data_IF_858388505687
#
_entry.id   IF_858388505687
#
_cell.length_a   1.000
_cell.length_b   1.000
_cell.length_c   1.000
_cell.angle_alpha   90.00
_cell.angle_beta   90.00
_cell.angle_gamma   90.00
#
_symmetry.space_group_name_H-M   'P 1'
#
loop_
_entity.id
_entity.type
_entity.pdbx_description
1 polymer ?
#
# COMPACT_ATOMS: atom_id res chain seq x y z
N UNK A 1 -22.33 -6.99 2.50
CA UNK A 1 -22.18 -8.29 1.29
C UNK A 1 -21.61 -8.32 -0.38
N UNK A 2 -20.77 -7.66 -0.84
CA UNK A 2 -20.38 -7.10 -2.25
C UNK A 2 -19.07 -6.66 -2.27
N UNK A 3 -17.98 -6.83 -1.80
CA UNK A 3 -16.83 -7.50 -2.24
C UNK A 3 -16.68 -8.87 -2.23
N UNK A 4 -16.86 -9.80 -1.47
CA UNK A 4 -16.57 -11.04 -1.45
C UNK A 4 -17.17 -11.79 -2.82
N UNK A 5 -17.85 -11.68 -3.05
CA UNK A 5 -18.96 -11.67 -4.19
C UNK A 5 -18.36 -11.69 -6.02
N UNK A 6 -17.87 -9.55 -5.82
CA UNK A 6 -16.73 -9.45 -6.84
C UNK A 6 -15.52 -10.32 -6.71
N UNK A 7 -14.95 -10.53 -5.79
CA UNK A 7 -13.58 -11.68 -5.43
C UNK A 7 -13.79 -12.92 -6.22
N UNK A 8 -15.00 -13.68 -5.76
CA UNK A 8 -15.70 -14.81 -6.06
C UNK A 8 -16.38 -14.82 -7.68
N UNK A 9 -16.47 -13.91 -8.45
CA UNK A 9 -16.70 -13.36 -9.99
C UNK A 9 -14.97 -14.04 -10.80
N UNK A 10 -13.86 -13.08 -10.35
CA UNK A 10 -12.71 -12.98 -10.57
C UNK A 10 -11.65 -14.22 -10.74
N UNK A 11 -12.11 -15.08 -9.97
CA UNK A 11 -11.82 -16.62 -9.90
C UNK A 11 -12.12 -17.54 -11.34
N UNK A 12 -13.36 -16.62 -11.65
CA UNK A 12 -13.49 -17.83 -12.72
C UNK A 12 -13.07 -17.71 -14.56
N UNK A 13 -12.42 -15.88 -14.65
CA UNK A 13 -11.91 -15.74 -15.45
C UNK A 13 -10.57 -16.99 -16.25
N UNK A 14 -10.42 -17.67 -15.52
CA UNK A 14 -8.98 -18.61 -15.20
C UNK A 14 -8.86 -19.39 -16.68
N UNK A 15 -10.08 -19.12 -17.93
CA UNK A 15 -10.17 -20.09 -19.05
C UNK A 15 -9.94 -19.31 -20.12
N UNK A 16 -9.25 -18.31 -20.29
CA UNK A 16 -8.80 -17.43 -21.31
C UNK A 16 -7.22 -17.99 -21.71
N UNK A 17 -6.92 -19.39 -22.39
CA UNK A 17 -5.46 -19.74 -22.81
C UNK A 17 -5.42 -18.82 -23.78
N UNK A 18 -4.14 -18.27 -24.00
CA UNK A 18 -3.24 -18.27 -25.26
C UNK A 18 -3.13 -16.45 -25.36
N UNK A 19 -2.74 -15.81 -24.60
CA UNK A 19 -2.13 -14.17 -24.94
C UNK A 19 -0.76 -14.20 -24.91
N UNK A 20 0.39 -14.50 -25.36
CA UNK A 20 1.66 -13.80 -25.00
C UNK A 20 1.85 -12.41 -24.35
N UNK A 21 1.63 -12.33 -23.15
CA UNK A 21 1.88 -11.52 -22.27
C UNK A 21 3.48 -10.98 -21.80
N UNK A 22 4.27 -9.91 -22.24
CA UNK A 22 5.31 -9.38 -22.59
C UNK A 22 4.83 -8.04 -21.59
N UNK A 23 4.72 -7.79 -20.01
CA UNK A 23 4.73 -7.15 -19.47
C UNK A 23 3.51 -6.63 -18.18
N UNK A 24 2.43 -7.95 -18.40
CA UNK A 24 1.76 -8.28 -17.66
C UNK A 24 1.49 -8.86 -16.05
N UNK A 25 2.60 -9.90 -15.91
CA UNK A 25 2.54 -10.30 -14.90
C UNK A 25 2.99 -9.51 -13.61
N UNK A 26 3.63 -8.57 -13.66
CA UNK A 26 3.59 -7.90 -12.37
C UNK A 26 2.66 -7.29 -11.56
N UNK A 27 1.82 -6.32 -12.55
CA UNK A 27 0.69 -5.62 -12.14
C UNK A 27 0.12 -6.67 -11.53
N UNK A 28 -0.33 -8.14 -12.15
CA UNK A 28 -1.16 -8.84 -11.49
C UNK A 28 -0.59 -9.46 -10.46
N UNK A 29 0.32 -9.60 -10.22
CA UNK A 29 0.98 -10.13 -8.70
C UNK A 29 0.89 -9.17 -7.75
N UNK A 30 1.05 -7.86 -8.18
CA UNK A 30 1.29 -6.78 -7.13
C UNK A 30 -0.46 -6.64 -6.59
N UNK A 31 -1.67 -7.33 -7.66
CA UNK A 31 -3.08 -7.12 -7.24
C UNK A 31 -3.48 -8.24 -6.05
N UNK A 32 -2.64 -9.10 -6.67
CA UNK A 32 -3.45 -10.20 -5.78
C UNK A 32 -2.64 -10.36 -4.42
N UNK A 33 -1.19 -9.55 -4.27
CA UNK A 33 -0.27 -9.18 -3.30
C UNK A 33 -1.35 -8.01 -2.16
N UNK A 34 -1.97 -6.97 -2.74
CA UNK A 34 -2.75 -6.10 -2.65
C UNK A 34 -4.08 -6.90 -1.66
N UNK A 35 -4.85 -7.08 -2.74
CA UNK A 35 -6.04 -7.60 -2.27
C UNK A 35 -6.02 -8.95 -0.97
N UNK A 36 -4.95 -9.88 -0.96
CA UNK A 36 -4.99 -10.36 0.41
C UNK A 36 -4.40 -9.68 1.37
N UNK A 37 -3.75 -8.82 1.52
CA UNK A 37 -3.08 -7.50 2.17
C UNK A 37 -4.36 -6.51 3.23
N UNK A 38 -5.18 -6.33 2.29
CA UNK A 38 -6.39 -5.73 2.57
C UNK A 38 -7.38 -6.67 3.03
N UNK A 39 -7.40 -7.90 2.76
CA UNK A 39 -8.18 -8.69 3.96
C UNK A 39 -7.75 -8.72 5.15
N UNK A 40 -6.63 -8.51 5.34
CA UNK A 40 -5.84 -9.16 6.47
C UNK A 40 -5.49 -7.53 7.36
N UNK A 41 -6.03 -6.65 6.89
CA UNK A 41 -5.99 -4.94 7.43
C UNK A 41 -8.06 -4.87 8.12
N UNK A 42 -8.56 -5.69 6.99
CA UNK A 42 -9.85 -5.28 7.59
C UNK A 42 -10.25 -6.22 8.72
N UNK A 43 -9.64 -7.91 8.88
CA UNK A 43 -9.49 -8.65 9.73
C UNK A 43 -9.26 -7.74 11.62
N UNK A 44 -8.32 -7.02 11.36
CA UNK A 44 -7.76 -6.68 12.43
C UNK A 44 -7.78 -5.35 13.08
N UNK A 45 -8.22 -4.48 12.00
CA UNK A 45 -9.45 -3.05 12.43
C UNK A 45 -10.40 -3.31 12.82
N UNK A 46 -11.33 -4.65 12.82
CA UNK A 46 -12.59 -5.30 13.33
C UNK A 46 -12.10 -5.24 14.78
N UNK A 47 -10.76 -5.82 14.94
CA UNK A 47 -10.52 -6.16 16.54
C UNK A 47 -10.02 -4.56 17.05
N UNK A 48 -9.76 -3.71 16.57
CA UNK A 48 -9.50 -2.62 16.96
C UNK A 48 -10.67 -1.61 17.22
N UNK A 49 -11.84 -1.75 16.74
CA UNK A 49 -12.94 -1.16 16.50
C UNK A 49 -13.59 -1.90 17.95
N UNK A 50 -13.53 -2.88 18.31
CA UNK A 50 -14.62 -3.19 19.32
C UNK A 50 -14.19 -2.50 20.81
N UNK A 51 -12.28 -2.21 20.68
CA UNK A 51 -12.02 -1.69 22.13
C UNK A 51 -11.78 0.06 22.02
N UNK A 52 -11.23 0.77 20.29
CA UNK A 52 -11.09 1.77 20.62
C UNK A 52 -12.61 2.34 20.01
N UNK A 53 -13.25 3.45 20.05
CA UNK A 53 -14.52 4.20 19.75
C UNK A 53 -14.27 3.77 18.52
N UNK A 54 -15.08 2.89 17.87
CA UNK A 54 -16.02 2.66 16.44
C UNK A 54 -15.93 3.03 15.49
N UNK A 55 -15.79 4.17 15.38
CA UNK A 55 -16.19 4.98 14.97
C UNK A 55 -14.81 5.52 13.75
N UNK A 56 -13.57 5.51 14.83
CA UNK A 56 -12.25 6.14 13.57
C UNK A 56 -11.65 4.78 13.13
N UNK A 57 -11.98 3.52 13.33
CA UNK A 57 -11.16 2.47 13.18
C UNK A 57 -12.34 2.44 11.46
N UNK A 58 -13.33 2.38 11.57
CA UNK A 58 -14.54 2.25 10.65
C UNK A 58 -13.84 3.63 9.41
N UNK A 59 -13.72 4.20 9.65
CA UNK A 59 -13.10 5.73 9.22
C UNK A 59 -12.27 5.37 8.63
N UNK A 60 -10.79 5.03 8.82
CA UNK A 60 -9.75 4.28 8.40
C UNK A 60 -9.39 3.29 7.60
N UNK A 61 -10.67 2.19 7.95
CA UNK A 61 -10.72 1.03 6.74
C UNK A 61 -11.53 1.37 5.91
N UNK A 62 -12.28 2.42 5.80
CA UNK A 62 -12.61 3.26 4.67
C UNK A 62 -11.83 3.91 3.89
N UNK A 63 -10.72 4.77 4.51
CA UNK A 63 -9.78 5.60 3.39
C UNK A 63 -9.18 4.75 3.05
N UNK A 64 -8.35 3.63 3.36
CA UNK A 64 -8.04 2.48 2.70
C UNK A 64 -8.70 1.80 1.64
N UNK A 65 -9.92 1.33 1.81
CA UNK A 65 -11.21 0.30 0.68
C UNK A 65 -11.04 1.61 -0.33
N UNK A 66 -11.20 2.81 0.13
CA UNK A 66 -11.40 3.75 -1.32
C UNK A 66 -10.14 3.70 -2.00
N UNK A 67 -8.86 4.21 -1.65
CA UNK A 67 -7.49 3.83 -2.46
C UNK A 67 -7.39 2.64 -2.92
N UNK A 68 -7.90 1.33 -2.15
CA UNK A 68 -7.89 0.02 -3.00
C UNK A 68 -8.55 0.41 -4.55
N UNK A 69 -9.74 0.58 -4.33
CA UNK A 69 -10.75 0.67 -5.27
C UNK A 69 -10.35 1.08 -6.12
N UNK A 70 -9.50 2.48 -6.08
CA UNK A 70 -9.39 2.73 -6.87
C UNK A 70 -8.16 2.86 -7.71
N UNK A 71 -6.77 1.89 -7.09
CA UNK A 71 -5.84 0.88 -7.54
C UNK A 71 -6.23 -0.23 -8.33
N UNK A 72 -7.06 -0.80 -7.78
CA UNK A 72 -7.97 -2.10 -8.35
C UNK A 72 -8.60 -1.67 -9.98
N UNK A 73 -9.29 -0.76 -9.46
CA UNK A 73 -10.15 0.17 -11.17
C UNK A 73 -9.08 0.52 -11.90
N UNK A 74 -8.74 1.17 -11.49
CA UNK A 74 -6.92 1.93 -12.61
C UNK A 74 -6.51 0.89 -13.52
N UNK A 75 -6.28 -0.95 -12.45
CA UNK A 75 -5.19 -1.84 -12.51
C UNK A 75 -6.30 -2.30 -14.13
N UNK A 76 -7.71 -2.06 -13.94
CA UNK A 76 -8.67 -3.08 -15.04
C UNK A 76 -8.49 -2.44 -16.52
N UNK A 77 -8.42 -0.88 -16.27
CA UNK A 77 -7.95 -0.53 -17.56
C UNK A 77 -6.55 -0.62 -18.07
N UNK A 78 -5.63 -1.08 -17.26
CA UNK A 78 -4.27 -1.59 -17.77
C UNK A 78 -4.05 -3.18 -18.17
N UNK A 79 -5.20 -4.23 -18.26
CA UNK A 79 -5.41 -4.66 -18.85
C UNK A 79 -5.26 -5.74 -20.11
N UNK A 80 -5.74 -4.30 -20.97
CA UNK A 80 -6.36 -4.27 -22.15
C UNK A 80 -5.62 -2.81 -22.22
N UNK A 81 -4.97 -3.20 -23.14
CA UNK A 81 -4.15 -1.49 -24.00
C UNK A 81 -4.76 -1.51 -25.35
N UNK A 82 -5.76 -2.52 -26.06
CA UNK A 82 -6.67 -1.81 -27.16
C UNK A 82 -7.64 -0.97 -26.96
N UNK A 83 -8.29 -1.20 -25.89
CA UNK A 83 -9.33 -0.35 -24.41
C UNK A 83 -8.92 1.25 -24.14
N UNK A 84 -7.65 1.69 -24.55
CA UNK A 84 -6.60 2.49 -23.42
C UNK A 84 -7.53 4.15 -24.17
N UNK A 85 -7.54 4.05 -25.40
CA UNK A 85 -8.28 4.88 -26.26
C UNK A 85 -9.75 5.61 -25.68
N UNK A 86 -11.02 4.58 -25.47
CA UNK A 86 -11.92 4.41 -25.30
C UNK A 86 -12.04 4.59 -23.40
N UNK A 87 -11.09 4.12 -22.96
CA UNK A 87 -11.20 4.29 -21.44
C UNK A 87 -10.27 5.47 -20.71
N UNK A 88 -9.79 6.73 -21.67
CA UNK A 88 -8.92 7.79 -21.68
C UNK A 88 -9.44 8.72 -20.72
N UNK A 89 -10.87 8.90 -20.75
CA UNK A 89 -11.71 9.73 -19.72
C UNK A 89 -11.67 9.40 -18.22
N UNK A 90 -12.21 7.91 -18.20
CA UNK A 90 -11.95 7.11 -17.07
C UNK A 90 -10.77 7.06 -16.63
N UNK A 91 -9.52 6.74 -17.12
CA UNK A 91 -8.25 6.85 -16.79
C UNK A 91 -7.79 7.98 -15.98
N UNK A 92 -8.22 9.69 -16.47
CA UNK A 92 -8.13 10.73 -16.19
C UNK A 92 -8.82 10.91 -14.84
N UNK A 93 -10.04 10.05 -14.65
CA UNK A 93 -10.71 10.52 -13.13
C UNK A 93 -9.83 9.37 -12.40
N UNK A 94 -9.33 8.31 -12.51
CA UNK A 94 -8.47 7.76 -11.37
C UNK A 94 -7.12 8.18 -11.67
N UNK A 95 -6.47 8.78 -11.93
CA UNK A 95 -5.10 9.56 -12.26
C UNK A 95 -5.65 10.18 -10.97
N UNK A 96 -6.37 11.20 -11.28
CA UNK A 96 -6.51 12.30 -10.48
C UNK A 96 -7.16 11.52 -8.50
N UNK A 97 -8.10 10.54 -8.87
CA UNK A 97 -8.17 9.97 -7.42
C UNK A 97 -7.49 9.33 -7.03
N UNK A 98 -6.42 8.77 -7.67
CA UNK A 98 -5.13 7.91 -6.89
C UNK A 98 -4.13 9.10 -6.07
N UNK A 99 -3.67 10.20 -6.92
CA UNK A 99 -3.19 11.18 -6.43
C UNK A 99 -3.36 11.44 -5.00
N UNK A 100 -4.50 12.15 -5.09
CA UNK A 100 -5.48 12.69 -3.92
C UNK A 100 -5.67 11.61 -2.76
N UNK A 101 -5.95 10.10 -3.28
CA UNK A 101 -6.02 9.15 -2.31
C UNK A 101 -4.49 8.60 -1.15
N UNK A 102 -3.44 8.77 -2.17
CA UNK A 102 -1.67 8.53 -2.32
C UNK A 102 -1.34 9.64 -1.27
N UNK A 103 -1.70 11.48 -1.27
CA UNK A 103 -1.80 11.78 -0.35
C UNK A 103 -2.56 11.99 0.94
N UNK A 104 -3.70 11.73 0.53
CA UNK A 104 -4.11 11.30 1.96
C UNK A 104 -3.91 10.29 2.82
N UNK A 105 -3.49 8.92 2.49
CA UNK A 105 -2.61 7.68 3.67
C UNK A 105 -1.20 8.40 3.53
N UNK A 106 -0.24 8.83 2.83
CA UNK A 106 0.68 9.63 3.18
C UNK A 106 0.71 10.53 4.49
N UNK A 107 -0.54 11.60 4.84
CA UNK A 107 -0.87 12.13 5.83
C UNK A 107 -1.64 11.35 6.94
N UNK A 108 -2.45 10.45 6.74
CA UNK A 108 -2.83 9.16 7.95
C UNK A 108 -1.31 8.92 8.67
N UNK A 109 -0.87 8.34 7.42
CA UNK A 109 0.65 7.35 8.31
C UNK A 109 1.38 8.65 8.99
N UNK A 110 1.73 9.54 8.73
CA UNK A 110 2.27 10.79 9.34
C UNK A 110 1.43 11.00 10.70
N UNK A 111 0.47 11.26 10.70
CA UNK A 111 -0.39 11.57 11.71
C UNK A 111 -0.38 10.04 12.89
N UNK A 112 -0.44 8.74 12.22
CA UNK A 112 -0.29 7.95 12.89
C UNK A 112 0.60 7.91 14.26
N UNK A 113 1.67 7.92 13.66
CA UNK A 113 2.80 8.00 14.03
C UNK A 113 3.15 9.14 15.51
N UNK A 114 2.66 10.26 15.32
CA UNK A 114 2.24 11.21 15.75
C UNK A 114 1.33 10.71 17.32
N UNK A 115 0.19 9.86 17.04
CA UNK A 115 -0.58 9.27 18.22
C UNK A 115 -0.11 7.99 18.78
N UNK A 116 0.66 7.78 18.39
CA UNK A 116 1.32 6.29 18.90
C UNK A 116 1.59 6.12 20.31
N UNK A 117 2.29 8.01 20.66
CA UNK A 117 2.93 8.10 22.12
C UNK A 117 1.51 7.72 22.98
N UNK A 118 0.40 8.50 23.09
CA UNK A 118 -0.41 8.31 23.88
C UNK A 118 -1.62 6.86 23.63
N UNK A 119 -1.34 6.18 22.80
CA UNK A 119 -2.11 4.65 23.14
C UNK A 119 -1.87 3.93 24.25
N UNK A 120 -2.77 2.82 24.43
CA UNK A 120 -2.70 1.34 25.07
C UNK A 120 -1.66 0.96 24.21
N UNK A 121 -1.23 -0.29 25.13
CA UNK A 121 -0.22 -1.39 24.73
C UNK A 121 -0.96 -2.03 23.89
N UNK A 122 -2.06 -2.69 23.40
CA UNK A 122 -2.70 -3.72 22.72
C UNK A 122 -3.01 -2.76 21.06
N UNK A 123 -3.28 -1.45 21.61
CA UNK A 123 -3.44 -0.76 20.28
C UNK A 123 -2.31 -0.18 19.70
N UNK A 124 -1.26 0.19 20.31
CA UNK A 124 0.25 0.31 19.84
C UNK A 124 0.53 -0.78 19.03
N UNK A 125 0.16 -2.17 19.34
CA UNK A 125 0.34 -2.58 18.38
C UNK A 125 0.01 -3.31 16.85
N UNK A 126 -1.51 -3.18 16.95
CA UNK A 126 -2.56 -3.01 15.46
C UNK A 126 -1.92 -1.85 15.44
N UNK A 127 -1.80 -0.57 15.42
CA UNK A 127 -1.36 0.07 14.68
C UNK A 127 0.01 0.08 14.04
N UNK A 128 0.66 -0.13 14.96
CA UNK A 128 2.19 -0.62 14.04
C UNK A 128 2.07 -1.35 12.93
N UNK A 129 1.59 -2.34 13.05
CA UNK A 129 0.95 -3.29 12.44
C UNK A 129 0.18 -3.07 11.24
N UNK A 130 -0.70 -2.07 11.19
CA UNK A 130 -1.22 -1.33 10.25
C UNK A 130 -0.50 -0.17 9.61
N UNK A 131 0.26 0.48 9.93
CA UNK A 131 1.47 1.16 9.53
C UNK A 131 2.30 0.57 8.34
N UNK A 132 2.90 -0.59 8.80
CA UNK A 132 3.81 -1.66 8.25
C UNK A 132 3.01 -1.89 6.82
N UNK A 133 1.84 -2.35 7.24
CA UNK A 133 1.16 -3.14 6.06
C UNK A 133 0.65 -1.80 4.80
N UNK A 134 0.41 -0.73 5.51
CA UNK A 134 0.26 0.89 4.75
C UNK A 134 1.75 1.02 3.63
N UNK A 135 2.98 0.96 4.70
CA UNK A 135 4.36 1.31 4.15
C UNK A 135 4.46 -0.01 3.08
N UNK A 136 4.07 -1.21 3.03
CA UNK A 136 4.40 -1.76 2.15
C UNK A 136 3.86 -1.65 0.88
N UNK A 137 2.43 -1.00 0.68
CA UNK A 137 1.41 -1.30 0.14
C UNK A 137 1.48 -0.23 -1.22
N UNK A 138 1.75 1.15 -0.08
CA UNK A 138 1.75 2.81 -0.97
C UNK A 138 2.53 2.19 -2.19
N UNK A 139 4.13 1.28 -2.44
CA UNK A 139 4.76 0.96 -3.10
C UNK A 139 4.25 0.65 -4.68
N UNK A 140 3.22 -0.11 -4.56
CA UNK A 140 2.69 -1.26 -5.27
C UNK A 140 1.57 -0.10 -5.94
N UNK A 141 0.98 1.20 -4.99
CA UNK A 141 -0.13 1.93 -5.91
C UNK A 141 0.18 2.81 -6.73
N UNK A 142 1.56 3.23 -6.35
CA UNK A 142 2.33 4.28 -6.59
C UNK A 142 3.18 4.18 -8.38
N UNK A 143 3.35 2.39 -8.36
CA UNK A 143 3.87 2.18 -9.66
C UNK A 143 2.04 1.69 -10.52
N UNK A 144 1.45 1.43 -10.35
CA UNK A 144 -0.09 0.87 -10.95
C UNK A 144 0.01 2.60 -11.66
N UNK A 145 0.18 3.81 -10.55
CA UNK A 145 -0.60 5.05 -11.01
C UNK A 145 0.42 5.88 -11.83
N UNK A 146 1.93 5.20 -12.11
CA UNK A 146 2.70 5.37 -12.94
C UNK A 146 2.34 4.68 -14.44
N UNK A 147 2.26 3.03 -14.43
CA UNK A 147 1.61 2.48 -15.50
C UNK A 147 0.41 2.85 -15.96
N UNK A 148 -0.32 3.59 -15.38
CA UNK A 148 -1.87 4.11 -15.89
C UNK A 148 -1.07 5.39 -16.91
N UNK A 149 -0.45 6.48 -16.52
CA UNK A 149 0.44 7.48 -17.05
C UNK A 149 0.99 6.73 -18.34
N UNK A 150 1.90 6.18 -18.34
CA UNK A 150 2.61 5.65 -19.41
C UNK A 150 1.59 4.85 -20.46
N UNK A 151 0.17 4.25 -20.08
CA UNK A 151 -0.54 3.82 -21.33
C UNK A 151 -1.39 5.13 -21.85
N UNK A 152 -1.50 6.08 -21.04
CA UNK A 152 -2.02 7.32 -21.58
C UNK A 152 -1.49 8.41 -22.32
N UNK A 153 -0.21 7.81 -22.71
CA UNK A 153 1.63 8.80 -23.44
C UNK A 153 1.87 9.77 -22.45
N UNK A 154 1.70 9.87 -21.12
CA UNK A 154 2.00 10.69 -20.28
C UNK A 154 3.23 10.45 -19.33
N UNK A 155 4.32 10.09 -20.26
CA UNK A 155 5.54 9.56 -19.88
C UNK A 155 6.18 11.02 -19.36
N UNK A 156 5.95 12.14 -18.73
CA UNK A 156 7.02 13.17 -18.46
C UNK A 156 6.06 12.88 -17.14
N UNK A 157 4.76 12.93 -16.94
CA UNK A 157 4.23 12.87 -15.92
C UNK A 157 4.32 11.89 -14.83
N UNK A 158 4.08 10.41 -15.71
CA UNK A 158 4.33 9.28 -15.03
C UNK A 158 5.34 9.29 -14.17
N UNK A 159 6.95 9.53 -14.90
CA UNK A 159 8.10 10.11 -14.46
C UNK A 159 8.63 10.81 -13.34
N UNK A 160 7.73 12.46 -13.29
CA UNK A 160 7.57 13.06 -11.87
C UNK A 160 6.91 12.18 -11.15
N UNK A 161 5.78 12.15 -11.37
CA UNK A 161 4.90 11.06 -10.01
C UNK A 161 5.90 10.03 -9.40
N UNK A 162 6.61 9.29 -10.04
CA UNK A 162 7.11 8.50 -9.31
C UNK A 162 8.05 8.93 -9.02
N UNK A 163 9.08 9.61 -9.61
CA UNK A 163 9.95 10.53 -8.28
C UNK A 163 9.79 11.25 -6.95
N UNK A 164 8.47 11.91 -7.32
CA UNK A 164 8.18 12.71 -5.86
C UNK A 164 7.52 11.59 -4.99
N UNK A 165 6.83 11.26 -5.22
CA UNK A 165 6.03 9.83 -4.34
C UNK A 165 7.14 8.92 -4.09
N UNK A 166 8.09 8.24 -4.35
CA UNK A 166 8.98 7.84 -4.44
C UNK A 166 10.28 8.48 -3.16
N UNK A 167 9.83 9.90 -3.09
CA UNK A 167 10.48 10.76 -2.57
C UNK A 167 10.27 10.89 -1.00
N UNK A 168 8.43 11.21 -1.27
CA UNK A 168 7.41 10.54 0.12
C UNK A 168 7.57 9.93 0.62
N UNK A 169 7.87 8.59 0.17
CA UNK A 169 7.52 7.34 0.82
C UNK A 169 8.98 7.37 1.60
N UNK A 170 10.13 7.38 0.54
CA UNK A 170 11.41 7.43 1.84
C UNK A 170 11.39 8.46 2.72
N UNK A 171 11.23 9.03 2.56
CA UNK A 171 10.47 10.24 3.85
C UNK A 171 10.03 9.97 5.26
N UNK A 172 8.64 9.14 4.53
CA UNK A 172 7.63 8.94 5.91
C UNK A 172 8.05 7.36 6.22
N UNK A 173 9.12 6.67 5.30
CA UNK A 173 9.69 5.87 6.10
C UNK A 173 10.47 5.52 6.97
N UNK A 174 11.45 6.81 6.49
CA UNK A 174 12.52 6.96 7.89
C UNK A 174 12.03 7.91 8.91
N UNK A 175 10.83 8.97 9.48
CA UNK A 175 10.16 9.36 10.06
C UNK A 175 9.45 8.19 10.89
N UNK A 176 9.33 6.93 10.36
CA UNK A 176 8.54 6.07 11.49
C UNK A 176 9.69 5.16 11.84
N UNK A 177 10.88 5.14 10.89
CA UNK A 177 12.08 4.44 11.85
C UNK A 177 12.51 4.89 12.86
N UNK A 178 13.38 6.21 12.75
CA UNK A 178 13.84 7.24 13.62
C UNK A 178 12.68 6.91 15.04
N UNK A 179 11.31 6.94 14.50
CA UNK A 179 10.29 6.86 15.73
C UNK A 179 10.40 5.23 16.83
N UNK A 180 10.54 4.33 16.07
CA UNK A 180 10.55 2.84 16.51
C UNK A 180 12.35 2.95 17.34
N UNK A 181 12.89 3.69 16.65
CA UNK A 181 14.44 3.61 17.70
C UNK A 181 14.15 4.40 18.50
N UNK A 182 13.75 5.69 18.61
CA UNK A 182 13.70 6.10 19.87
C UNK A 182 12.47 5.89 20.93
N UNK A 183 11.67 4.83 20.59
CA UNK A 183 10.68 4.36 21.23
C UNK A 183 11.70 3.16 21.76
N UNK A 184 11.88 2.06 21.56
CA UNK A 184 12.62 1.19 21.71
C UNK A 184 14.42 1.64 22.62
N UNK A 185 14.68 2.73 22.57
CA UNK A 185 16.11 3.20 23.34
C UNK A 185 15.49 3.51 24.61
N UNK A 186 13.92 4.17 24.66
CA UNK A 186 13.33 4.64 25.65
C UNK A 186 12.76 3.78 26.45
N UNK A 187 12.34 2.63 26.31
CA UNK A 187 12.05 1.23 26.97
C UNK A 187 12.89 0.27 27.46
N UNK A 188 14.37 0.82 26.86
CA UNK A 188 15.31 -0.21 27.14
C UNK A 188 15.77 0.76 28.53
N UNK A 189 15.72 1.85 28.76
CA UNK A 189 16.17 2.73 29.88
C UNK A 189 15.06 2.97 30.71
N UNK A 190 13.75 2.37 30.55
CA UNK A 190 13.05 2.62 32.00
C UNK A 190 12.15 0.85 32.09
N UNK A 191 13.35 0.06 31.98
CA UNK A 191 12.65 -1.52 32.04
C UNK A 191 11.22 -1.79 31.98
N UNK A 192 10.21 -1.11 31.50
CA UNK A 192 9.42 -2.15 30.87
C UNK A 192 9.47 -3.32 29.79
N UNK A 193 9.48 -4.28 30.27
CA UNK A 193 10.12 -5.38 29.69
C UNK A 193 8.93 -5.82 28.12
N UNK A 194 7.58 -5.67 28.70
CA UNK A 194 6.65 -5.79 27.52
C UNK A 194 6.65 -5.24 26.47
N UNK A 195 6.42 -3.79 26.49
CA UNK A 195 7.06 -2.70 25.44
C UNK A 195 8.34 -3.00 24.78
N UNK A 196 9.05 -3.77 25.31
CA UNK A 196 10.28 -3.90 24.69
C UNK A 196 10.29 -4.91 23.18
N UNK A 197 9.35 -5.87 23.82
CA UNK A 197 9.32 -7.07 22.96
C UNK A 197 8.62 -6.96 21.85
N UNK A 198 7.28 -6.10 22.24
CA UNK A 198 6.23 -5.75 20.55
C UNK A 198 7.06 -4.53 19.51
N UNK A 199 8.40 -3.85 20.43
CA UNK A 199 9.16 -2.67 19.41
C UNK A 199 9.97 -3.32 18.51
N UNK A 200 10.76 -4.34 19.86
CA UNK A 200 11.82 -5.11 18.84
C UNK A 200 10.71 -6.52 18.08
N UNK A 201 9.90 -6.94 17.92
CA UNK A 201 9.29 -7.73 17.06
C UNK A 201 8.68 -6.96 15.68
N UNK A 202 8.57 -6.07 15.91
CA UNK A 202 8.01 -4.69 14.46
C UNK A 202 9.67 -4.09 14.02
N UNK A 203 10.65 -4.16 14.56
CA UNK A 203 11.60 -3.40 14.23
C UNK A 203 11.94 -4.52 12.82
N UNK A 204 11.65 -5.52 13.34
CA UNK A 204 11.56 -7.00 12.23
C UNK A 204 10.85 -6.70 11.01
N UNK A 205 9.74 -6.07 11.19
CA UNK A 205 8.67 -5.59 10.57
C UNK A 205 9.39 -4.91 9.19
N UNK A 206 9.68 -3.78 10.28
CA UNK A 206 10.25 -2.50 9.62
C UNK A 206 11.50 -2.69 8.80
N UNK A 207 12.29 -3.66 9.08
CA UNK A 207 13.91 -3.94 8.74
C UNK A 207 13.21 -4.60 7.43
N UNK A 208 12.29 -5.63 7.08
CA UNK A 208 11.80 -6.10 5.83
C UNK A 208 11.38 -5.22 5.10
N UNK A 209 10.54 -4.06 5.54
CA UNK A 209 9.83 -3.50 4.50
C UNK A 209 11.05 -2.45 3.98
N UNK A 210 11.51 -1.41 4.84
CA UNK A 210 13.20 -0.77 4.58
C UNK A 210 14.12 -1.44 3.42
N UNK A 211 14.23 -2.81 3.72
CA UNK A 211 15.21 -3.77 2.89
C UNK A 211 14.61 -4.71 1.42
N UNK A 212 13.12 -3.84 1.58
CA UNK A 212 12.27 -4.97 0.56
C UNK A 212 13.07 -4.59 -1.10
N UNK A 213 14.27 -5.45 -1.35
CA UNK A 213 14.65 -4.80 -3.05
C UNK A 213 13.39 -5.05 -3.57
N UNK A 214 11.95 -5.33 -3.66
CA UNK A 214 11.08 -5.41 -4.29
C UNK A 214 10.16 -3.84 -4.23
N UNK A 215 10.15 -3.23 -3.02
CA UNK A 215 9.61 -1.97 -2.78
C UNK A 215 10.60 -0.74 -3.73
N UNK A 216 12.00 -1.48 -3.42
CA UNK A 216 13.23 -0.56 -4.05
C UNK A 216 12.83 -0.59 -5.14
N UNK A 217 12.69 -2.02 -5.78
CA UNK A 217 12.55 -1.88 -7.39
C UNK A 217 11.64 -1.46 -8.30
N UNK A 218 10.51 -1.06 -7.90
CA UNK A 218 9.12 -0.49 -7.95
C UNK A 218 9.49 0.66 -8.26
N UNK A 219 10.18 1.59 -7.48
CA UNK A 219 10.47 3.44 -6.84
C UNK A 219 11.70 3.87 -7.80
N UNK A 220 12.47 2.72 -8.23
CA UNK A 220 13.41 2.51 -9.33
C UNK A 220 13.12 2.45 -10.51
N UNK A 221 13.93 3.83 -11.37
CA UNK A 221 13.61 3.46 -12.86
C UNK A 221 14.63 3.01 -13.13
N UNK A 222 14.20 1.26 -13.64
CA UNK A 222 15.12 0.73 -13.91
C UNK A 222 14.06 -0.92 -14.59
N UNK A 223 14.43 -0.99 -15.96
CA UNK A 223 12.93 -1.95 -16.23
C UNK A 223 13.36 -3.38 -15.30
N UNK A 224 12.34 -4.03 -14.92
CA UNK A 224 12.42 -5.41 -13.92
C UNK A 224 13.14 -6.44 -15.30
N UNK A 225 13.96 -6.50 -15.66
CA UNK A 225 14.25 -7.63 -16.66
C UNK A 225 14.59 -8.14 -15.67
N UNK A 226 13.31 -9.29 -15.41
CA UNK A 226 13.07 -9.96 -14.45
C UNK A 226 13.88 -11.21 -15.59
N UNK A 227 15.34 -11.75 -15.23
CA UNK A 227 15.81 -12.68 -15.77
C UNK A 227 15.25 -13.86 -15.26
N UNK A 228 14.66 -14.41 -15.86
CA UNK A 228 14.15 -15.72 -16.15
C UNK A 228 15.43 -16.77 -16.57
N UNK A 229 16.17 -17.52 -15.58
CA UNK A 229 16.04 -18.49 -15.75
C UNK A 229 15.25 -19.90 -15.04
#
# INVERSE_FOLDING_TARGET
>A
MSLLLLFKRQQTLRSCKGIKMCGLPDAYLQTMYLANKLGKLQDKIDIISQDIHSQNAIYFIGKLTEYFGIVESARVLLLDKDLTTESKDIANIYLSEMAIKRNELFSLVDNFIGLLDNMSERHTDLMLDFINTLLDIMPKGIYIENQLYESQGKFKMADHILKISSMRYKKTLFSYGEFCKKKTKSIILSEDVKHVKLFQDNEINFKKISKSEYNVALLHKGTLKLDLN
#
